data_IF_344047180495
#
_entry.id   IF_344047180495
#
_cell.length_a   1.000
_cell.length_b   1.000
_cell.length_c   1.000
_cell.angle_alpha   90.00
_cell.angle_beta   90.00
_cell.angle_gamma   90.00
#
_symmetry.space_group_name_H-M   'P 1'
#
loop_
_entity.id
_entity.type
_entity.pdbx_description
1 polymer ?
#
# COMPACT_ATOMS: atom_id res chain seq x y z
N UNK A 1 -8.34 17.85 9.24
CA UNK A 1 -7.94 16.89 8.82
C UNK A 1 -8.54 16.04 10.30
N UNK A 2 -8.80 14.66 9.72
CA UNK A 2 -9.40 13.50 10.26
C UNK A 2 -8.39 12.51 10.90
N UNK A 3 -8.73 12.21 12.30
CA UNK A 3 -7.92 10.84 13.02
C UNK A 3 -8.81 9.93 13.19
N UNK A 4 -8.33 8.50 12.88
CA UNK A 4 -8.59 7.41 12.77
C UNK A 4 -8.01 6.43 12.79
N UNK A 5 -8.23 5.09 13.86
CA UNK A 5 -7.26 4.06 14.53
C UNK A 5 -7.94 3.07 13.31
N UNK A 6 -7.13 2.18 13.18
CA UNK A 6 -7.26 0.67 12.35
C UNK A 6 -8.47 -0.11 12.55
N UNK A 7 -8.90 -0.12 13.72
CA UNK A 7 -10.21 -0.70 14.33
C UNK A 7 -11.27 0.11 13.53
N UNK A 8 -11.59 1.87 13.46
CA UNK A 8 -12.36 2.46 12.94
C UNK A 8 -12.85 2.06 11.78
N UNK A 9 -11.34 2.34 10.93
CA UNK A 9 -11.27 1.76 9.12
C UNK A 9 -12.19 0.46 9.13
N UNK A 10 -11.78 -0.60 9.62
CA UNK A 10 -11.92 -2.27 9.75
C UNK A 10 -13.32 -2.30 10.35
N UNK A 11 -14.28 -1.72 10.85
CA UNK A 11 -15.74 -2.09 11.61
C UNK A 11 -16.33 -0.34 10.90
N UNK A 12 -15.99 0.15 9.73
CA UNK A 12 -16.36 1.16 8.95
C UNK A 12 -17.15 2.31 10.01
N UNK A 13 -16.38 2.62 11.17
CA UNK A 13 -17.01 3.43 11.84
C UNK A 13 -17.01 5.11 11.58
N UNK A 14 -18.52 5.88 11.39
CA UNK A 14 -18.84 7.06 10.51
C UNK A 14 -18.72 6.86 9.06
N UNK A 15 -19.03 5.33 8.14
CA UNK A 15 -18.56 5.04 7.13
C UNK A 15 -17.28 5.91 6.34
N UNK A 16 -16.53 6.33 7.45
CA UNK A 16 -15.03 6.61 6.90
C UNK A 16 -14.40 6.02 5.84
N UNK A 17 -14.75 4.69 5.17
CA UNK A 17 -14.66 4.04 3.72
C UNK A 17 -14.80 4.90 2.99
N UNK A 18 -15.95 5.49 2.94
CA UNK A 18 -16.18 6.58 2.34
C UNK A 18 -15.82 8.04 1.64
N UNK A 19 -15.09 8.07 2.70
CA UNK A 19 -14.99 9.45 2.79
C UNK A 19 -13.61 9.72 1.62
N UNK A 20 -13.46 11.02 1.03
CA UNK A 20 -12.63 11.23 0.02
C UNK A 20 -11.79 12.16 1.05
N UNK A 21 -10.45 11.27 1.12
CA UNK A 21 -9.02 11.74 1.44
C UNK A 21 -7.89 11.89 0.79
N UNK A 22 -6.77 12.37 0.89
CA UNK A 22 -5.85 13.09 0.39
C UNK A 22 -5.03 11.76 0.42
N UNK A 23 -4.40 11.58 -0.73
CA UNK A 23 -4.18 9.89 -1.51
C UNK A 23 -2.46 10.24 -0.79
N UNK A 24 -1.93 11.33 -0.54
CA UNK A 24 -0.38 11.21 0.62
C UNK A 24 -0.66 10.95 1.70
N UNK A 25 -2.26 11.28 2.32
CA UNK A 25 -1.73 10.71 3.55
C UNK A 25 -2.19 9.11 3.74
N UNK A 26 -3.56 8.81 2.49
CA UNK A 26 -3.21 7.38 2.35
C UNK A 26 -1.51 6.30 2.05
N UNK A 27 -0.77 6.85 1.24
CA UNK A 27 0.60 7.00 1.40
C UNK A 27 1.49 6.66 2.43
N UNK A 28 1.19 8.02 3.42
CA UNK A 28 1.68 7.84 4.84
C UNK A 28 1.36 7.04 6.05
N UNK A 29 0.06 6.41 5.71
CA UNK A 29 -0.68 5.41 6.45
C UNK A 29 -0.46 4.27 5.82
N UNK A 30 0.09 3.86 4.76
CA UNK A 30 0.67 2.62 4.51
C UNK A 30 2.13 2.50 4.51
N UNK A 31 2.99 3.18 4.74
CA UNK A 31 4.10 3.16 5.09
C UNK A 31 4.48 3.37 6.30
N UNK A 32 3.03 3.73 7.33
CA UNK A 32 3.31 3.38 9.27
C UNK A 32 2.67 1.93 9.44
N UNK A 33 2.34 1.40 8.32
CA UNK A 33 2.00 -0.03 8.70
C UNK A 33 2.84 -0.50 8.37
N UNK A 34 3.79 -0.83 6.89
CA UNK A 34 4.92 -1.67 6.63
C UNK A 34 6.05 -1.59 8.04
N UNK A 35 5.88 0.09 8.44
CA UNK A 35 7.02 -0.02 9.47
C UNK A 35 6.77 -0.61 10.70
N UNK A 36 5.59 -1.31 10.90
CA UNK A 36 5.04 -2.50 12.13
C UNK A 36 5.43 -3.37 11.74
N UNK A 37 5.39 -3.92 10.53
CA UNK A 37 5.23 -5.15 10.25
C UNK A 37 6.77 -5.86 9.40
N UNK A 38 7.85 -4.74 9.11
CA UNK A 38 8.54 -5.28 8.50
C UNK A 38 10.27 -5.15 9.45
N UNK A 39 10.60 -6.02 9.75
CA UNK A 39 12.03 -5.29 10.69
C UNK A 39 13.02 -3.99 9.69
N UNK A 40 13.93 -3.32 10.32
CA UNK A 40 14.59 -2.84 9.67
C UNK A 40 15.96 -2.95 9.08
N UNK A 41 16.19 -4.40 9.19
CA UNK A 41 16.85 -5.66 8.21
C UNK A 41 16.81 -6.12 6.75
N UNK A 42 15.39 -5.80 6.75
CA UNK A 42 14.79 -5.98 5.29
C UNK A 42 15.57 -5.04 4.39
N UNK A 43 15.93 -5.55 3.01
CA UNK A 43 16.68 -5.08 1.87
C UNK A 43 16.04 -4.19 1.81
N UNK A 44 14.65 -3.69 0.94
CA UNK A 44 13.87 -2.75 0.82
C UNK A 44 13.22 -1.53 2.12
N UNK A 45 13.27 -2.24 2.83
CA UNK A 45 12.70 -1.19 4.53
C UNK A 45 12.63 0.01 4.14
N UNK A 46 13.76 1.00 3.94
CA UNK A 46 13.75 2.26 3.71
C UNK A 46 12.53 2.67 2.16
N UNK A 47 12.69 1.77 1.46
CA UNK A 47 11.66 2.33 0.12
C UNK A 47 10.09 1.76 0.34
N UNK A 48 9.43 1.06 1.99
CA UNK A 48 8.33 0.72 2.33
C UNK A 48 8.16 1.53 3.44
N UNK A 49 9.07 2.22 4.14
CA UNK A 49 8.90 3.04 5.20
C UNK A 49 8.69 4.16 5.30
N UNK A 50 9.96 4.86 4.29
CA UNK A 50 10.47 6.35 4.44
C UNK A 50 9.79 7.01 3.51
N UNK A 51 9.72 8.52 3.59
CA UNK A 51 8.61 9.41 3.16
C UNK A 51 9.40 9.58 1.65
N UNK A 52 9.32 9.45 0.88
CA UNK A 52 10.24 10.15 -0.80
C UNK A 52 9.32 11.38 -1.33
N UNK A 53 8.00 11.56 -0.84
CA UNK A 53 7.16 12.78 -1.04
C UNK A 53 7.97 14.07 -0.42
N UNK A 54 8.42 14.63 -1.74
CA UNK A 54 8.52 16.50 -1.36
C UNK A 54 7.48 17.48 -1.73
N UNK A 55 7.02 17.13 -2.96
CA UNK A 55 6.25 17.65 -3.63
C UNK A 55 5.34 17.16 -4.76
N UNK A 56 3.97 17.86 -4.89
CA UNK A 56 2.88 17.45 -5.81
C UNK A 56 2.68 16.78 -6.67
N UNK A 57 3.81 17.46 -7.98
CA UNK A 57 4.35 17.21 -9.05
C UNK A 57 4.99 15.83 -9.36
N UNK A 58 5.54 15.65 -8.28
CA UNK A 58 6.19 14.11 -8.28
C UNK A 58 6.08 13.31 -7.53
N UNK A 59 4.89 13.10 -6.99
CA UNK A 59 4.26 12.35 -6.27
C UNK A 59 3.56 10.67 -7.29
N UNK A 60 3.30 11.44 -8.16
CA UNK A 60 3.44 10.05 -8.87
C UNK A 60 4.14 8.92 -9.13
N UNK A 61 5.62 9.51 -9.23
CA UNK A 61 6.42 8.59 -9.26
C UNK A 61 6.66 8.09 -7.87
N UNK A 62 6.53 8.42 -7.04
CA UNK A 62 6.71 7.86 -5.59
C UNK A 62 5.82 6.49 -5.27
N UNK A 63 4.53 7.17 -6.33
CA UNK A 63 3.81 5.99 -5.50
C UNK A 63 4.05 4.97 -6.68
N UNK A 64 4.00 5.26 -7.73
CA UNK A 64 4.76 4.12 -8.10
C UNK A 64 5.79 3.50 -7.87
N UNK A 65 7.07 4.03 -7.26
CA UNK A 65 7.89 3.24 -7.27
C UNK A 65 7.99 2.67 -5.62
N UNK A 66 7.11 3.16 -4.83
CA UNK A 66 6.34 2.58 -3.40
C UNK A 66 5.60 0.97 -3.78
N UNK A 67 5.02 1.03 -4.84
CA UNK A 67 3.53 0.22 -5.34
C UNK A 67 5.02 -1.05 -5.55
N UNK A 68 5.92 -0.62 -6.24
CA UNK A 68 6.24 -1.54 -6.89
C UNK A 68 7.51 -2.58 -5.75
N UNK A 69 8.00 -1.79 -5.09
CA UNK A 69 8.94 -2.09 -3.94
C UNK A 69 7.29 -3.09 -2.87
N UNK A 70 6.43 -2.58 -2.98
CA UNK A 70 5.23 -3.24 -2.24
C UNK A 70 4.97 -4.45 -2.75
N UNK A 71 4.94 -4.72 -4.06
CA UNK A 71 4.31 -5.85 -5.00
C UNK A 71 5.25 -6.72 -4.53
N UNK A 72 7.13 -6.36 -4.76
CA UNK A 72 8.70 -7.23 -4.11
C UNK A 72 8.09 -7.57 -3.06
N UNK A 73 7.28 -6.73 -1.98
CA UNK A 73 7.74 -7.60 -0.39
C UNK A 73 6.69 -8.38 -0.68
N UNK A 74 5.04 -8.59 -1.15
CA UNK A 74 4.59 -9.88 -1.46
C UNK A 74 4.40 -11.13 -1.87
N UNK A 75 5.45 -10.90 -2.81
CA UNK A 75 6.16 -12.03 -3.90
C UNK A 75 7.02 -12.46 -2.66
N UNK A 76 7.96 -11.97 -2.68
CA UNK A 76 8.92 -12.78 -1.57
C UNK A 76 8.79 -13.44 -0.21
N UNK A 77 7.54 -12.97 0.12
CA UNK A 77 6.53 -13.27 1.48
C UNK A 77 5.84 -14.24 0.99
N UNK A 78 5.68 -14.49 -0.24
CA UNK A 78 4.54 -15.44 -0.88
C UNK A 78 2.90 -14.98 0.03
N UNK A 79 2.53 -13.57 0.00
CA UNK A 79 1.29 -13.22 0.26
C UNK A 79 0.21 -14.11 -1.00
N UNK A 80 -1.01 -13.79 0.26
CA UNK A 80 -1.70 -15.04 -0.17
C UNK A 80 -3.19 -14.01 -0.07
N UNK A 81 -4.37 -14.24 -1.00
CA UNK A 81 -5.86 -13.21 -0.01
C UNK A 81 -6.91 -14.15 -0.49
N UNK A 82 -7.54 -14.55 0.29
CA UNK A 82 -8.94 -15.07 0.09
C UNK A 82 -9.93 -14.73 -0.98
N UNK A 83 -9.75 -13.06 -1.47
CA UNK A 83 -10.16 -12.56 -2.30
C UNK A 83 -9.75 -13.10 -3.88
N UNK A 84 -10.49 -14.14 -4.65
CA UNK A 84 -10.08 -15.18 -5.79
C UNK A 84 -9.52 -14.09 -6.72
N UNK A 85 -9.95 -12.62 -7.10
CA UNK A 85 -9.50 -11.75 -7.70
C UNK A 85 -7.92 -10.89 -7.52
N UNK A 86 -7.63 -11.07 -6.56
CA UNK A 86 -6.46 -10.51 -5.63
C UNK A 86 -5.36 -11.66 -5.53
N UNK A 87 -5.94 -12.81 -5.16
CA UNK A 87 -4.82 -13.80 -4.93
C UNK A 87 -4.01 -14.04 -6.78
N UNK A 88 -5.27 -13.72 -8.08
CA UNK A 88 -4.88 -14.17 -9.15
C UNK A 88 -3.94 -13.03 -9.58
N UNK A 89 -3.72 -12.31 -9.00
CA UNK A 89 -2.79 -11.18 -9.38
C UNK A 89 -1.34 -11.35 -8.66
N UNK A 90 -1.52 -11.77 -7.02
CA UNK A 90 -0.43 -12.13 -6.46
C UNK A 90 0.26 -13.29 -6.68
N UNK A 91 -0.11 -14.13 -7.85
CA UNK A 91 0.21 -15.75 -8.16
C UNK A 91 0.81 -15.05 -9.56
N UNK A 92 0.38 -14.22 -10.60
CA UNK A 92 1.34 -13.61 -11.42
C UNK A 92 2.26 -13.07 -11.04
N UNK A 93 2.16 -11.59 -10.23
CA UNK A 93 3.04 -10.88 -9.62
C UNK A 93 4.44 -11.75 -8.98
N UNK A 94 3.93 -12.72 -8.84
CA UNK A 94 5.59 -13.88 -7.90
C UNK A 94 6.19 -14.77 -9.54
N UNK A 95 5.49 -14.60 -10.40
CA UNK A 95 5.77 -15.34 -11.25
C UNK A 95 6.54 -14.33 -12.03
N UNK A 96 6.63 -13.10 -12.35
CA UNK A 96 7.10 -12.27 -13.00
C UNK A 96 8.17 -11.97 -12.30
N UNK A 97 9.07 -11.84 -11.18
CA UNK A 97 9.79 -11.97 -10.62
C UNK A 97 10.92 -13.01 -10.81
N UNK A 98 10.51 -13.71 -10.43
CA UNK A 98 11.04 -15.39 -11.10
C UNK A 98 11.31 -14.99 -12.76
N UNK A 99 10.74 -14.82 -13.53
CA UNK A 99 10.67 -15.18 -14.62
C UNK A 99 11.62 -14.11 -15.65
N UNK A 100 11.20 -12.71 -15.06
CA UNK A 100 12.01 -11.37 -15.96
C UNK A 100 13.73 -11.21 -15.72
N UNK A 101 14.45 -11.41 -16.74
CA UNK A 101 15.56 -10.80 -17.09
C UNK A 101 15.87 -9.20 -16.75
N UNK A 102 14.96 -8.56 -17.44
CA UNK A 102 14.62 -7.23 -17.67
C UNK A 102 14.14 -6.32 -16.56
N UNK A 103 14.68 -5.74 -15.76
CA UNK A 103 14.08 -4.65 -14.76
C UNK A 103 13.14 -3.65 -15.33
N UNK A 104 13.75 -2.93 -16.26
CA UNK A 104 12.63 -1.91 -16.88
C UNK A 104 10.88 -2.41 -17.05
N UNK A 105 11.31 -3.65 -17.88
CA UNK A 105 9.84 -4.37 -18.24
C UNK A 105 9.54 -5.08 -17.05
N UNK A 106 10.16 -5.77 -16.14
CA UNK A 106 9.63 -6.14 -14.77
C UNK A 106 8.78 -4.85 -14.18
N UNK A 107 9.81 -3.67 -13.94
CA UNK A 107 8.76 -2.14 -12.97
C UNK A 107 7.64 -2.37 -14.02
N UNK A 108 7.43 -2.03 -15.08
CA UNK A 108 6.15 -1.67 -15.63
C UNK A 108 4.96 -2.59 -15.63
N UNK A 109 5.04 -4.08 -15.74
CA UNK A 109 4.27 -5.12 -15.89
C UNK A 109 4.05 -5.56 -14.33
N UNK A 110 4.69 -5.18 -13.37
CA UNK A 110 4.70 -5.27 -11.57
C UNK A 110 3.94 -4.08 -11.42
N UNK A 111 4.21 -2.70 -12.01
CA UNK A 111 3.07 -1.79 -11.68
C UNK A 111 1.81 -1.77 -12.34
N UNK A 112 1.63 -2.73 -13.83
CA UNK A 112 0.57 -2.86 -14.14
C UNK A 112 -0.05 -4.08 -13.01
N UNK A 113 0.28 -4.83 -12.49
CA UNK A 113 -1.08 -5.33 -11.68
C UNK A 113 -1.06 -4.97 -10.17
N UNK A 114 0.01 -4.13 -9.83
CA UNK A 114 -0.56 -2.93 -8.72
C UNK A 114 -1.40 -2.12 -8.90
N UNK A 115 -1.52 -1.68 -9.79
CA UNK A 115 -2.94 -1.24 -10.29
C UNK A 115 -4.45 -1.92 -9.92
N UNK A 116 -4.08 -2.94 -9.98
CA UNK A 116 -5.58 -4.39 -10.18
C UNK A 116 -5.69 -4.22 -8.75
N UNK A 117 -5.19 -4.29 -7.72
CA UNK A 117 -5.09 -4.32 -6.65
C UNK A 117 -5.12 -2.76 -5.84
N UNK A 118 -4.30 -2.41 -5.87
CA UNK A 118 -4.28 -1.05 -5.37
C UNK A 118 -4.79 0.50 -5.13
N UNK A 119 -5.57 0.95 -5.11
CA UNK A 119 -6.26 2.73 -6.04
C UNK A 119 -5.17 3.44 -5.70
N UNK A 120 -3.89 3.18 -4.70
CA UNK A 120 -2.49 4.61 -4.56
C UNK A 120 -1.49 4.76 -6.26
N UNK A 121 -1.80 3.54 -6.97
CA UNK A 121 -1.39 3.60 -8.07
C UNK A 121 -1.72 4.37 -9.04
N UNK A 122 -3.31 4.75 -9.05
CA UNK A 122 -3.46 5.59 -9.75
C UNK A 122 -4.30 7.09 -9.33
N UNK A 123 -3.34 7.32 -8.01
CA UNK A 123 -3.50 8.80 -7.32
C UNK A 123 -4.62 9.30 -6.38
N UNK A 124 -5.22 7.86 -7.15
CA UNK A 124 -7.21 7.67 -5.79
C UNK A 124 -7.04 6.62 -4.89
N UNK A 125 -6.20 6.41 -4.39
CA UNK A 125 -5.59 5.77 -2.95
C UNK A 125 -6.95 6.26 -2.30
N UNK A 126 -7.33 4.90 -1.25
CA UNK A 126 -8.47 5.51 -0.17
C UNK A 126 -8.13 4.59 1.03
N UNK A 127 -8.69 4.88 2.49
CA UNK A 127 -8.53 3.90 3.06
C UNK A 127 -9.30 2.25 3.32
N UNK A 128 -9.74 1.73 2.18
CA UNK A 128 -10.18 0.40 2.01
C UNK A 128 -8.24 0.24 0.82
N UNK A 129 -7.62 1.09 0.63
CA UNK A 129 -6.05 0.45 0.20
C UNK A 129 -5.38 0.09 1.53
N UNK A 130 -5.70 0.53 2.89
CA UNK A 130 -4.73 0.14 3.97
C UNK A 130 -5.35 -1.31 4.81
N UNK A 131 -6.88 -1.55 4.42
CA UNK A 131 -7.68 -2.73 4.99
C UNK A 131 -6.73 -3.59 4.22
N UNK A 132 -6.79 -3.33 2.74
CA UNK A 132 -6.25 -4.37 2.02
C UNK A 132 -4.85 -4.89 2.34
N UNK A 133 -4.33 -4.18 2.85
CA UNK A 133 -2.66 -4.06 3.12
C UNK A 133 -2.53 -4.75 4.70
N UNK A 134 -3.07 -4.58 5.19
CA UNK A 134 -2.91 -5.13 6.32
C UNK A 134 -3.42 -6.56 6.13
N UNK A 135 -4.83 -6.91 5.31
CA UNK A 135 -5.13 -8.29 5.47
C UNK A 135 -4.09 -9.04 4.49
N UNK A 136 -3.31 -8.87 3.50
CA UNK A 136 -2.38 -9.47 2.61
C UNK A 136 -1.11 -9.39 4.27
N UNK A 137 -0.71 -8.48 4.67
CA UNK A 137 0.22 -8.89 5.74
C UNK A 137 0.05 -9.48 6.80
N UNK A 138 -1.27 -9.88 7.50
CA UNK A 138 -1.92 -10.92 7.95
C UNK A 138 -1.50 -11.93 7.92
N UNK A 139 -2.05 -12.65 6.13
CA UNK A 139 -1.80 -13.80 5.93
C UNK A 139 -0.40 -13.83 5.69
N UNK A 140 0.94 -13.17 5.83
CA UNK A 140 1.83 -13.50 5.66
C UNK A 140 2.29 -13.95 7.40
N UNK A 141 2.13 -12.85 8.20
CA UNK A 141 2.69 -12.99 9.55
C UNK A 141 1.93 -12.40 9.99
N UNK A 142 0.55 -12.91 10.94
CA UNK A 142 -0.53 -12.43 11.87
C UNK A 142 0.37 -12.41 13.23
N UNK A 143 1.27 -12.15 13.99
CA UNK A 143 1.90 -12.27 14.62
C UNK A 143 1.93 -10.55 15.18
N UNK A 144 1.93 -9.62 14.49
CA UNK A 144 1.84 -8.17 14.40
C UNK A 144 0.79 -7.75 14.39
N UNK A 145 -0.43 -8.39 13.96
CA UNK A 145 -1.70 -7.78 13.89
C UNK A 145 -1.85 -6.92 15.01
N UNK A 146 -1.85 -7.18 16.05
CA UNK A 146 -1.87 -6.53 17.60
C UNK A 146 -1.07 -5.09 17.29
N UNK A 147 0.16 -4.95 16.83
CA UNK A 147 0.38 -3.64 16.91
C UNK A 147 -0.16 -2.90 15.75
N UNK A 148 -0.79 -3.32 14.99
CA UNK A 148 -1.33 -2.76 13.90
C UNK A 148 -2.63 -2.39 13.96
N UNK A 149 -3.15 -3.11 15.10
CA UNK A 149 -4.49 -2.55 15.57
C UNK A 149 -4.81 -1.56 16.60
N UNK A 150 -3.47 -1.00 17.17
CA UNK A 150 -3.12 0.25 17.59
C UNK A 150 -2.59 1.43 17.07
N UNK A 151 -2.14 0.95 15.48
CA UNK A 151 -2.25 2.36 14.61
C UNK A 151 -3.32 3.31 14.47
N UNK A 152 -3.05 4.50 15.02
CA UNK A 152 -3.63 5.67 14.80
C UNK A 152 -2.82 6.10 13.13
N UNK A 153 -3.99 7.13 12.13
CA UNK A 153 -3.97 7.73 10.76
C UNK A 153 -4.52 9.00 10.83
N UNK A 154 -3.96 9.86 9.90
CA UNK A 154 -4.05 11.10 10.27
C UNK A 154 -4.40 11.75 8.73
N UNK A 155 -5.45 11.92 8.53
CA UNK A 155 -6.10 11.98 7.06
C UNK A 155 -6.29 13.41 6.76
N UNK A 156 -6.17 13.95 5.31
CA UNK A 156 -6.54 15.50 4.94
C UNK A 156 -7.57 14.81 4.38
N UNK A 157 -9.12 15.60 3.84
CA UNK A 157 -9.60 15.50 2.80
C UNK A 157 -8.83 15.98 2.02
N UNK A 158 -9.68 15.32 1.14
CA UNK A 158 -9.27 15.81 -0.64
C UNK A 158 -9.99 17.29 -0.97
N UNK A 159 -8.90 18.00 -1.32
CA UNK A 159 -9.21 19.48 -1.68
C UNK A 159 -8.65 19.22 -3.13
N UNK A 160 -9.60 19.09 -3.96
CA UNK A 160 -9.19 19.24 -5.31
C UNK A 160 -8.36 20.17 -6.49
N UNK A 161 -8.00 21.24 -5.61
CA UNK A 161 -7.01 22.39 -6.12
C UNK A 161 -5.52 21.51 -5.97
N UNK A 162 -5.63 20.98 -5.37
CA UNK A 162 -3.66 20.40 -4.89
C UNK A 162 -3.54 18.62 -5.51
N UNK A 163 -4.44 18.33 -6.58
CA UNK A 163 -4.37 17.14 -6.95
C UNK A 163 -2.86 16.75 -7.72
N UNK A 164 -2.00 15.65 -6.81
CA UNK A 164 -0.73 15.21 -7.27
C UNK A 164 -1.08 14.93 -8.29
N UNK A 165 0.72 14.54 -9.25
CA UNK A 165 0.63 14.51 -10.75
C UNK A 165 1.95 13.42 -10.98
#
# INVERSE_FOLDING_TARGET
MIFATYKELKENIYDINSWSVDVISVYDALRKVFKKYIDNTYQDYEQLTQSFYTRNDRFLKVAHDFSFYLMKYLADNNASSEKDGVNKVLIENKKLFVESNNEEELREKVLNLAKQIFRITHLDGSTRDILLLVDLLNNIDNSKIEMVEKLDFNFHPFNGCDMPS
#
